data_IF_921085361957
#
_entry.id   IF_921085361957
#
_cell.length_a   1.000
_cell.length_b   1.000
_cell.length_c   1.000
_cell.angle_alpha   90.00
_cell.angle_beta   90.00
_cell.angle_gamma   90.00
#
_symmetry.space_group_name_H-M   'P 1'
#
loop_
_entity.id
_entity.type
_entity.pdbx_description
1 polymer ?
#
# COMPACT_ATOMS: atom_id res chain seq x y z
N UNK A 1 0.63 -4.58 17.24
CA UNK A 1 -0.86 -3.55 16.64
C UNK A 1 -1.41 -2.14 17.31
N UNK A 2 -1.53 -1.64 16.74
CA UNK A 2 -1.94 0.21 16.41
C UNK A 2 -2.32 0.18 16.45
N UNK A 3 -3.92 1.10 17.30
CA UNK A 3 -4.85 1.13 16.92
C UNK A 3 -5.36 2.66 17.00
N UNK A 4 -6.57 3.32 16.67
CA UNK A 4 -6.98 4.86 17.12
C UNK A 4 -6.48 5.61 15.85
N UNK A 5 -5.68 4.98 14.79
CA UNK A 5 -5.43 5.64 13.75
C UNK A 5 -6.65 5.93 12.38
N UNK A 6 -6.56 7.04 12.13
CA UNK A 6 -7.65 7.51 10.72
C UNK A 6 -6.41 8.05 9.84
N UNK A 7 -7.33 7.76 8.28
CA UNK A 7 -6.32 8.10 6.90
C UNK A 7 -6.73 9.39 6.76
N UNK A 8 -5.85 9.86 6.85
CA UNK A 8 -5.64 12.03 6.49
C UNK A 8 -5.72 11.83 5.04
N UNK A 9 -4.94 11.18 4.30
CA UNK A 9 -4.27 11.38 3.08
C UNK A 9 -3.74 9.63 2.34
N UNK A 10 -4.27 9.77 0.93
CA UNK A 10 -3.69 8.31 0.35
C UNK A 10 -3.13 9.11 -0.52
N UNK A 11 -1.74 8.75 -0.76
CA UNK A 11 -0.72 9.09 -1.89
C UNK A 11 -0.96 7.68 -3.26
N UNK A 12 -0.79 7.10 -2.74
CA UNK A 12 -0.92 5.96 -3.70
C UNK A 12 -1.58 4.61 -3.49
N UNK A 13 -1.35 3.48 -4.40
CA UNK A 13 -1.88 2.35 -4.11
C UNK A 13 -1.41 1.75 -2.96
N UNK A 14 -0.28 1.95 -2.49
CA UNK A 14 0.39 1.37 -1.87
C UNK A 14 1.39 2.22 0.13
N UNK A 15 0.53 3.29 -0.62
CA UNK A 15 1.14 4.34 0.59
C UNK A 15 0.06 4.91 1.25
N UNK A 16 0.09 5.33 2.32
CA UNK A 16 -0.86 6.21 3.05
C UNK A 16 -0.46 7.40 4.10
N UNK A 17 -1.25 8.36 4.72
CA UNK A 17 -0.80 9.38 5.48
C UNK A 17 -1.75 9.01 6.79
N UNK A 18 -1.46 8.56 7.90
CA UNK A 18 -1.81 8.27 8.98
C UNK A 18 -1.93 9.57 9.80
N UNK A 19 -3.49 9.54 11.05
CA UNK A 19 -3.32 10.68 11.65
C UNK A 19 -4.20 10.21 13.03
N UNK A 20 -3.50 9.67 14.36
CA UNK A 20 -3.59 9.27 15.04
C UNK A 20 -4.62 10.04 15.96
N UNK A 21 -5.66 9.44 16.53
CA UNK A 21 -7.23 10.62 16.69
C UNK A 21 -7.48 11.81 18.27
N UNK A 22 -6.59 11.30 19.00
CA UNK A 22 -6.14 12.13 20.00
C UNK A 22 -4.80 12.86 20.44
N UNK A 23 -4.00 12.08 19.47
CA UNK A 23 -2.33 13.12 19.83
C UNK A 23 -2.31 13.53 18.89
N UNK A 24 -2.84 13.61 17.56
CA UNK A 24 -2.48 13.97 16.11
C UNK A 24 -1.35 14.11 15.63
N UNK A 25 -0.91 12.81 16.27
CA UNK A 25 0.80 12.08 15.69
C UNK A 25 0.37 11.75 14.41
N UNK A 26 0.85 12.06 13.31
CA UNK A 26 1.13 11.61 11.80
C UNK A 26 2.51 10.91 11.40
N UNK A 27 1.87 10.30 10.52
CA UNK A 27 3.05 8.72 10.06
C UNK A 27 2.38 8.13 8.66
N UNK A 28 3.52 8.31 7.68
CA UNK A 28 3.43 7.62 6.59
C UNK A 28 3.76 6.28 7.00
N UNK A 29 2.68 5.67 6.17
CA UNK A 29 2.47 3.61 6.02
C UNK A 29 2.70 3.57 4.91
N UNK A 30 3.80 2.44 4.28
CA UNK A 30 3.99 1.81 3.44
C UNK A 30 3.35 0.76 3.28
N UNK A 31 2.70 -0.14 2.65
CA UNK A 31 2.22 -1.72 2.65
C UNK A 31 3.08 -2.76 2.39
N UNK A 32 2.93 -3.59 3.57
CA UNK A 32 3.59 -4.90 3.51
C UNK A 32 3.44 -5.65 2.38
N UNK A 33 4.70 -6.13 1.60
CA UNK A 33 4.78 -7.21 0.56
C UNK A 33 3.96 -7.08 -0.74
N UNK A 34 3.53 -5.07 -0.72
CA UNK A 34 2.85 -4.73 -1.89
C UNK A 34 3.98 -3.92 -3.03
N UNK A 35 3.74 -4.06 -4.16
CA UNK A 35 4.18 -2.64 -4.93
C UNK A 35 3.37 -2.40 -5.75
N UNK A 36 2.42 -1.05 -5.68
CA UNK A 36 1.85 -0.38 -6.61
C UNK A 36 2.70 0.48 -7.79
N UNK A 37 1.89 0.90 -8.95
CA UNK A 37 2.35 1.27 -9.89
C UNK A 37 2.32 2.83 -9.38
N UNK A 38 3.23 3.75 -9.94
CA UNK A 38 3.17 5.02 -9.25
C UNK A 38 2.32 5.91 -10.30
N UNK A 39 1.73 6.98 -9.39
CA UNK A 39 0.99 7.69 -9.15
C UNK A 39 1.16 9.35 -10.01
N UNK A 40 2.83 9.44 -10.39
CA UNK A 40 3.22 10.81 -10.87
C UNK A 40 3.92 10.07 -11.73
N UNK A 41 4.66 10.76 -12.57
CA UNK A 41 5.60 10.67 -13.93
C UNK A 41 7.35 10.87 -12.93
N UNK A 42 7.75 9.88 -12.36
CA UNK A 42 9.15 10.60 -11.31
C UNK A 42 10.32 9.38 -12.14
N UNK A 43 11.40 9.57 -11.15
CA UNK A 43 12.42 8.87 -11.68
C UNK A 43 12.06 7.43 -11.74
N UNK A 44 11.57 6.73 -10.58
CA UNK A 44 11.03 5.23 -10.47
C UNK A 44 10.35 5.23 -11.37
N UNK A 45 9.23 5.68 -11.78
CA UNK A 45 8.29 5.34 -12.81
C UNK A 45 9.19 5.17 -14.49
N UNK A 46 10.35 5.77 -14.35
CA UNK A 46 11.12 5.09 -15.77
C UNK A 46 12.06 3.90 -15.98
N UNK A 47 12.41 3.92 -14.30
CA UNK A 47 12.98 2.46 -14.53
C UNK A 47 11.84 1.50 -14.06
N UNK A 48 10.49 1.66 -14.10
CA UNK A 48 9.43 0.70 -14.08
C UNK A 48 9.26 0.57 -15.65
N UNK A 49 9.35 1.39 -16.00
CA UNK A 49 8.61 1.27 -17.37
C UNK A 49 10.05 0.72 -18.46
N UNK A 50 11.19 0.76 -17.95
CA UNK A 50 12.44 0.12 -18.93
C UNK A 50 12.63 -1.69 -18.20
N UNK A 51 12.11 -1.50 -17.17
CA UNK A 51 11.98 -3.08 -16.41
C UNK A 51 10.54 -3.97 -16.80
N UNK A 52 9.61 -3.37 -17.49
CA UNK A 52 8.21 -3.71 -17.43
C UNK A 52 8.45 -4.03 -19.31
N UNK A 53 9.25 -3.09 -19.74
CA UNK A 53 8.86 -2.52 -21.29
C UNK A 53 7.38 -2.41 -21.46
N UNK A 54 6.84 -1.53 -20.54
CA UNK A 54 5.20 -1.11 -20.51
C UNK A 54 5.48 0.42 -20.60
N UNK A 55 4.59 1.46 -21.61
CA UNK A 55 4.84 2.52 -22.00
C UNK A 55 4.56 3.06 -20.06
N UNK A 56 5.11 4.22 -19.73
CA UNK A 56 5.21 4.98 -18.47
C UNK A 56 3.67 5.49 -18.30
N UNK A 57 2.89 6.28 -19.51
CA UNK A 57 1.78 6.39 -19.67
C UNK A 57 0.52 5.59 -19.48
N UNK A 58 0.77 4.32 -19.33
CA UNK A 58 0.18 3.05 -19.59
C UNK A 58 0.51 2.83 -17.42
N UNK A 59 1.68 2.61 -17.25
CA UNK A 59 1.76 2.23 -15.97
C UNK A 59 1.14 3.66 -15.32
N UNK A 60 1.08 4.64 -15.17
CA UNK A 60 0.14 5.78 -14.74
C UNK A 60 -0.79 5.47 -15.13
N UNK A 61 -1.63 5.27 -15.94
CA UNK A 61 -3.37 4.65 -15.90
C UNK A 61 -3.33 3.88 -14.55
N UNK A 62 -2.09 2.79 -14.43
CA UNK A 62 -2.52 1.54 -13.34
C UNK A 62 -2.15 2.07 -12.38
N UNK A 63 -1.34 2.78 -11.76
CA UNK A 63 -1.63 3.75 -10.65
C UNK A 63 -2.35 4.50 -10.09
N UNK A 64 -3.49 5.57 -11.16
CA UNK A 64 -4.16 6.12 -10.90
C UNK A 64 -5.41 5.29 -10.58
N UNK A 65 -5.52 3.73 -11.15
CA UNK A 65 -6.50 3.11 -10.75
C UNK A 65 -6.37 2.31 -9.14
N UNK A 66 -5.46 2.15 -9.24
CA UNK A 66 -5.30 1.59 -7.80
C UNK A 66 -5.28 2.55 -7.02
N UNK A 67 -5.15 3.44 -7.00
CA UNK A 67 -4.83 5.09 -5.75
C UNK A 67 -7.12 5.17 -5.69
N UNK A 68 -7.96 4.93 -6.64
CA UNK A 68 -8.96 5.23 -6.43
C UNK A 68 -9.79 4.32 -6.25
N UNK A 69 -9.17 2.53 -6.29
CA UNK A 69 -9.28 1.94 -5.62
C UNK A 69 -9.49 1.93 -3.95
N UNK A 70 -8.47 2.54 -3.73
CA UNK A 70 -7.95 2.68 -2.33
C UNK A 70 -8.76 3.83 -1.69
N UNK A 71 -9.22 4.67 -2.69
CA UNK A 71 -9.92 5.73 -2.44
C UNK A 71 -11.26 5.28 -1.98
N UNK A 72 -12.01 4.48 -2.60
CA UNK A 72 -13.31 4.24 -2.54
C UNK A 72 -13.41 2.98 -1.21
N UNK A 73 -12.49 2.06 -1.25
CA UNK A 73 -12.83 1.13 -0.23
C UNK A 73 -12.10 1.83 1.24
N UNK A 74 -11.35 3.23 1.57
CA UNK A 74 -10.76 3.49 2.77
C UNK A 74 -10.31 4.88 2.18
N UNK A 75 -11.49 5.80 1.87
CA UNK A 75 -11.13 6.96 1.84
C UNK A 75 -10.67 7.78 2.82
N UNK A 76 -10.32 8.74 3.13
CA UNK A 76 -9.62 10.31 4.17
C UNK A 76 -10.50 10.13 4.95
N UNK A 77 -10.62 9.91 6.45
CA UNK A 77 -11.39 10.04 7.54
C UNK A 77 -11.73 8.68 8.39
N UNK A 78 -10.88 7.49 7.09
CA UNK A 78 -11.72 6.08 7.59
C UNK A 78 -10.40 5.83 8.62
N UNK A 79 -11.05 4.97 9.43
CA UNK A 79 -10.21 4.86 11.13
C UNK A 79 -9.68 3.09 10.48
N UNK A 80 -8.64 2.69 11.08
CA UNK A 80 -7.64 1.93 10.98
C UNK A 80 -7.13 1.55 11.82
N UNK A 81 -6.33 0.48 11.72
CA UNK A 81 -5.80 -0.82 12.30
C UNK A 81 -4.63 -0.96 11.96
N UNK A 82 -2.85 -0.65 12.63
CA UNK A 82 -1.71 -1.19 12.14
C UNK A 82 -1.18 -2.07 12.64
N UNK A 83 -1.04 -3.17 11.57
CA UNK A 83 0.31 -4.57 12.07
C UNK A 83 1.26 -4.68 11.38
N UNK A 84 2.10 -4.84 12.31
CA UNK A 84 3.65 -4.66 11.89
C UNK A 84 4.00 -6.07 12.48
N UNK A 85 4.97 -6.30 11.47
CA UNK A 85 5.95 -7.06 11.86
C UNK A 85 7.04 -6.84 13.11
N UNK A 86 7.55 -7.88 13.96
CA UNK A 86 8.57 -8.21 14.92
C UNK A 86 9.94 -7.13 14.64
N UNK A 87 10.23 -7.32 13.79
CA UNK A 87 11.42 -6.97 13.34
C UNK A 87 11.94 -5.92 12.13
N UNK A 88 10.77 -5.83 11.03
CA UNK A 88 10.46 -5.27 9.81
C UNK A 88 10.04 -3.72 10.11
N UNK A 89 9.48 -2.93 10.87
CA UNK A 89 9.02 -1.86 11.29
C UNK A 89 9.11 -0.50 10.41
N UNK A 90 10.82 -0.45 9.45
CA UNK A 90 10.60 0.42 8.66
C UNK A 90 11.39 0.08 7.12
N UNK A 91 10.75 1.38 6.56
CA UNK A 91 11.83 0.92 4.73
C UNK A 91 13.17 1.76 5.36
N UNK A 92 13.29 1.53 3.73
CA UNK A 92 14.77 2.48 3.67
C UNK A 92 14.45 4.24 3.79
N UNK A 93 12.98 4.47 3.40
CA UNK A 93 13.43 5.58 3.69
C UNK A 93 11.86 6.24 5.00
N UNK A 94 12.27 5.53 5.77
CA UNK A 94 11.89 5.48 7.43
C UNK A 94 10.52 5.74 7.18
N UNK A 95 9.71 5.39 6.36
CA UNK A 95 8.54 5.04 6.54
C UNK A 95 7.78 3.80 7.48
N UNK A 96 7.10 3.55 7.67
CA UNK A 96 6.71 2.36 8.53
C UNK A 96 5.68 1.66 7.85
N UNK A 97 6.00 0.41 7.92
CA UNK A 97 5.16 -0.69 7.04
C UNK A 97 4.81 -1.04 7.78
N UNK A 98 3.62 -1.33 7.09
CA UNK A 98 2.36 -1.71 7.74
C UNK A 98 1.04 -3.02 6.88
N UNK A 99 0.59 -3.63 7.95
CA UNK A 99 -0.68 -4.10 7.12
C UNK A 99 -1.87 -3.32 7.74
N UNK A 100 -2.78 -3.04 6.73
CA UNK A 100 -3.83 -1.89 7.19
C UNK A 100 -5.09 -2.32 7.14
N UNK A 101 -5.41 -2.34 8.27
CA UNK A 101 -7.04 -3.24 8.44
C UNK A 101 -8.24 -2.46 8.85
N UNK A 102 -8.91 -2.47 8.33
CA UNK A 102 -10.07 -1.38 7.85
C UNK A 102 -11.06 -2.01 8.88
N UNK A 103 -12.29 -0.80 9.08
CA UNK A 103 -13.18 -0.95 9.55
C UNK A 103 -14.41 -2.12 8.70
N UNK A 104 -14.58 -3.18 10.11
CA UNK A 104 -15.23 -4.97 9.69
C UNK A 104 -13.63 -5.79 9.90
N UNK A 105 -13.06 -5.25 9.59
CA UNK A 105 -11.53 -6.71 9.56
C UNK A 105 -11.23 -6.96 8.25
N UNK A 106 -11.40 -6.22 7.40
CA UNK A 106 -10.68 -6.46 5.93
C UNK A 106 -9.24 -6.10 5.78
N UNK A 107 -8.68 -6.53 5.37
CA UNK A 107 -7.16 -5.80 5.11
C UNK A 107 -6.86 -5.76 3.85
N UNK A 108 -6.42 -4.38 3.55
CA UNK A 108 -6.15 -3.57 2.68
C UNK A 108 -5.23 -4.00 1.52
N UNK A 109 -4.21 -4.61 2.55
CA UNK A 109 -3.23 -5.16 1.49
C UNK A 109 -3.39 -6.09 0.83
N UNK A 110 -4.65 -7.54 1.19
CA UNK A 110 -5.32 -8.31 0.54
C UNK A 110 -5.65 -7.89 -0.33
N UNK A 111 -6.95 -7.27 -0.05
CA UNK A 111 -7.77 -6.03 -1.37
C UNK A 111 -7.11 -6.07 -2.42
N UNK A 112 -5.92 -5.36 -2.33
CA UNK A 112 -5.29 -4.58 -3.64
C UNK A 112 -5.04 -5.78 -4.63
N UNK A 113 -4.57 -6.85 -3.99
CA UNK A 113 -3.91 -7.81 -4.67
C UNK A 113 -4.56 -8.87 -5.23
N UNK A 114 -6.12 -9.35 -4.32
CA UNK A 114 -7.47 -9.73 -5.00
C UNK A 114 -7.78 -8.91 -6.12
N UNK A 115 -7.80 -7.98 -6.15
CA UNK A 115 -8.50 -6.49 -7.15
C UNK A 115 -7.45 -6.42 -8.49
N UNK A 116 -5.84 -7.31 -8.16
CA UNK A 116 -5.29 -6.94 -9.61
C UNK A 116 -4.60 -5.35 -9.25
N UNK A 117 -4.91 -4.47 -7.99
CA UNK A 117 -4.38 -2.99 -8.25
C UNK A 117 -2.77 -3.33 -7.46
N UNK A 118 -2.28 -4.12 -7.24
CA UNK A 118 -0.90 -4.30 -6.27
C UNK A 118 0.00 -5.45 -6.93
N UNK A 119 1.03 -5.52 -7.09
CA UNK A 119 1.89 -7.06 -7.39
C UNK A 119 2.90 -7.02 -5.94
N UNK A 120 2.82 -8.45 -5.39
CA UNK A 120 3.07 -8.98 -4.55
C UNK A 120 4.74 -9.05 -4.73
N UNK A 121 5.35 -8.68 -3.62
CA UNK A 121 6.81 -8.00 -3.45
C UNK A 121 7.77 -8.43 -2.52
N UNK A 122 8.91 -9.36 -2.98
CA UNK A 122 9.58 -9.83 -1.48
C UNK A 122 10.62 -8.25 -1.09
N UNK A 123 10.40 -6.74 -1.50
CA UNK A 123 11.25 -5.99 -1.22
C UNK A 123 11.82 -5.79 0.25
N UNK A 124 10.64 -5.99 1.38
CA UNK A 124 10.60 -6.03 2.35
C UNK A 124 10.03 -7.32 2.88
N UNK A 125 10.79 -8.01 4.20
CA UNK A 125 10.41 -9.13 5.25
C UNK A 125 8.56 -8.82 4.76
N UNK A 126 7.99 -9.64 4.83
CA UNK A 126 6.47 -10.22 4.85
C UNK A 126 5.81 -11.27 5.29
N UNK A 127 5.27 -11.88 6.45
CA UNK A 127 5.29 -13.15 6.65
C UNK A 127 4.17 -13.58 6.05
N UNK A 128 3.07 -12.95 5.24
CA UNK A 128 2.32 -13.17 4.10
C UNK A 128 2.61 -13.15 2.66
N UNK A 129 3.98 -12.99 2.56
CA UNK A 129 4.48 -13.05 1.14
C UNK A 129 3.84 -14.40 0.05
N UNK A 130 4.42 -15.14 1.08
CA UNK A 130 4.06 -16.65 0.30
C UNK A 130 1.75 -16.53 -0.28
N UNK A 131 1.51 -16.45 0.64
CA UNK A 131 -0.37 -16.01 0.41
C UNK A 131 -0.71 -15.01 -0.53
N UNK A 132 0.20 -14.06 -0.32
CA UNK A 132 0.42 -13.25 -1.11
C UNK A 132 0.33 -13.65 -2.79
N UNK A 133 1.60 -13.73 -2.84
CA UNK A 133 1.82 -14.29 -4.62
C UNK A 133 0.80 -15.74 -5.05
N UNK A 134 0.09 -16.07 -3.45
CA UNK A 134 -0.69 -17.15 -4.24
C UNK A 134 -2.27 -16.13 -4.40
N UNK A 135 -2.73 -15.41 -3.96
CA UNK A 135 -3.83 -14.40 -4.53
C UNK A 135 -3.33 -13.67 -6.07
N UNK A 136 -1.99 -13.40 -5.63
CA UNK A 136 -1.83 -12.49 -7.42
C UNK A 136 -1.89 -13.53 -8.40
N UNK A 137 -1.92 -14.85 -8.21
CA UNK A 137 -1.72 -15.67 -9.39
C UNK A 137 -2.84 -16.06 -9.63
N UNK A 138 -4.19 -16.04 -9.06
CA UNK A 138 -5.75 -15.75 -9.50
C UNK A 138 -6.18 -15.54 -10.49
N UNK A 139 -5.50 -14.20 -10.51
CA UNK A 139 -5.99 -12.97 -11.41
C UNK A 139 -4.98 -12.82 -12.68
#
# INVERSE_FOLDING_TARGET
METHWQIEEVLDGDSIIICHRFTGLRKEIRLYGLDAPEVKINRKMKEDEEKSSLPAQLLLQFGLQSLHFVLSVAPPKTVVTIITEQENYYDYWNRQLGYVILPGGLCLNELLLQNGYAKATPQYYCGQLAAYQMIAKRN
#
